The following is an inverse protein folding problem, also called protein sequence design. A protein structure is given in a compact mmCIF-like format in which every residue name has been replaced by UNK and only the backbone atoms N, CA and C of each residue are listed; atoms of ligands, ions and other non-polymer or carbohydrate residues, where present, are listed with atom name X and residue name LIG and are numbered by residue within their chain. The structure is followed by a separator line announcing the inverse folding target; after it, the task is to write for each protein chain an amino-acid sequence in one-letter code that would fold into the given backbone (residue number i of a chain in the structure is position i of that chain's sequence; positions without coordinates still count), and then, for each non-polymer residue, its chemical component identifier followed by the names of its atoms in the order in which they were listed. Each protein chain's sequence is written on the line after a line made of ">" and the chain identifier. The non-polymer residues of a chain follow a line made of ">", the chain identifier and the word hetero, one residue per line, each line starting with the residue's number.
data_IF_646580569775
#
_entry.id   IF_646580569775
#
_cell.length_a   1.000
_cell.length_b   1.000
_cell.length_c   1.000
_cell.angle_alpha   90.00
_cell.angle_beta   90.00
_cell.angle_gamma   90.00
#
_symmetry.space_group_name_H-M   'P 1'
#
loop_
_entity.id
_entity.type
_entity.pdbx_description
1 polymer ?
2 polymer ?
3 non-polymer ?
#
# COMPACT_ATOMS: atom_id res chain seq x y z
CA UNK A 1 -4.98 -1.93 -0.58
C UNK A 1 -3.58 -2.40 -0.97
N UNK A 2 -2.43 -3.22 -0.74
CA UNK A 2 -1.09 -3.49 -1.26
C UNK A 2 -0.70 -4.96 -1.19
N UNK A 3 0.30 -5.32 -1.99
CA UNK A 3 1.16 -6.47 -1.72
C UNK A 3 2.58 -5.97 -1.55
N UNK A 4 3.25 -6.45 -0.51
CA UNK A 4 4.64 -6.09 -0.23
C UNK A 4 5.47 -7.37 -0.22
N UNK A 5 5.92 -7.78 -1.40
CA UNK A 5 6.73 -8.99 -1.50
C UNK A 5 8.18 -8.70 -1.13
N UNK A 6 8.40 -8.24 0.10
CA UNK A 6 9.77 -8.02 0.57
C UNK A 6 10.54 -9.34 0.51
N UNK A 7 11.77 -9.26 0.03
CA UNK A 7 12.56 -10.45 -0.29
C UNK A 7 11.77 -11.43 -1.15
CA UNK B 1 -11.99 5.44 -0.82
C UNK B 1 -10.59 5.92 -1.17
N UNK B 2 -9.93 6.42 0.00
CA UNK B 2 -8.66 6.59 -0.70
C UNK B 2 -7.42 6.00 -0.03
N UNK B 3 -6.34 5.97 -0.80
CA UNK B 3 -5.08 5.35 -0.44
C UNK B 3 -4.17 6.51 -0.06
N UNK B 4 -4.12 6.85 1.23
CA UNK B 4 -3.55 8.13 1.64
C UNK B 4 -2.23 7.93 2.38
N UNK B 5 -1.12 8.28 1.71
CA UNK B 5 0.10 8.72 2.38
C UNK B 5 0.04 10.22 2.59
N UNK B 6 0.41 10.65 3.79
CA UNK B 6 0.77 12.04 4.05
C UNK B 6 2.21 11.97 4.56
N UNK B 7 3.15 12.20 3.66
CA UNK B 7 4.52 11.72 3.85
C UNK B 7 5.43 12.75 4.51
X LIG C 1 -4.88 -12.57 -4.95
X LIG C 1 -3.87 -13.06 -5.98
X LIG C 1 -2.69 -12.65 -5.95
X LIG C 1 -4.55 -11.17 -4.44
X LIG C 1 -3.65 -11.02 -3.38
X LIG C 1 -3.33 -9.73 -2.91
X LIG C 1 -3.92 -8.58 -3.50
X LIG C 1 -3.59 -7.30 -3.02
X LIG C 1 -4.16 -6.19 -3.59
X LIG C 1 -5.07 -6.34 -4.67
X LIG C 1 -5.66 -5.21 -5.26
X LIG C 1 -6.56 -5.36 -6.32
X LIG C 1 -6.88 -6.63 -6.80
X LIG C 1 -6.29 -7.76 -6.21
X LIG C 1 -5.39 -7.61 -5.14
X LIG C 1 -4.81 -8.73 -4.56
X LIG C 1 -5.13 -10.02 -5.03
X LIG C 1 -6.04 -10.17 -6.10
X LIG C 1 -6.62 -9.05 -6.68
#
# INVERSE_FOLDING_TARGET
>A
XKKKKKK
>B
XEYEYEY
>C hetero
1 OG9 CA C O C05 C06 C07 C08 C09 C10 C11 C12 C13 C14 C15 C16 C17 C18 C19 C20
#
